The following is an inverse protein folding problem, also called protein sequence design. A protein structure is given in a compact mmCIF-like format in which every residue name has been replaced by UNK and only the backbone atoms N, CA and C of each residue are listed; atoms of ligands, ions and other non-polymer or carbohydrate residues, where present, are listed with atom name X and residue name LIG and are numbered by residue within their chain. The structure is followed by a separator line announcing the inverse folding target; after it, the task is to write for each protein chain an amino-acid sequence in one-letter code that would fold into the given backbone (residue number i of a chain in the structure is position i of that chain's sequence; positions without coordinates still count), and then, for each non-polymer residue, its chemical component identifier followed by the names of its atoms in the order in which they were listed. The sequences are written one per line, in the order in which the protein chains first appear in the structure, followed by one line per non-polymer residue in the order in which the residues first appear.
data_IF_536970657241
#
_entry.id   IF_536970657241
#
_cell.length_a   1.000
_cell.length_b   1.000
_cell.length_c   1.000
_cell.angle_alpha   90.00
_cell.angle_beta   90.00
_cell.angle_gamma   90.00
#
_symmetry.space_group_name_H-M   'P 1'
#
loop_
_entity.id
_entity.type
_entity.pdbx_description
1 polymer ?
#
# COMPACT_ATOMS: atom_id res chain seq x y z
N UNK A 1 -7.18 -32.20 -5.04
CA UNK A 1 -6.35 -31.87 -3.58
C UNK A 1 -7.37 -31.20 -2.40
N UNK A 2 -7.44 -32.52 -1.35
CA UNK A 2 -8.14 -31.95 -0.34
C UNK A 2 -7.10 -30.58 0.28
N UNK A 3 -7.71 -29.53 0.79
CA UNK A 3 -7.12 -28.43 1.87
C UNK A 3 -7.70 -28.68 3.20
N UNK A 4 -6.58 -28.85 3.92
CA UNK A 4 -6.63 -28.56 5.41
C UNK A 4 -7.20 -27.05 5.61
N UNK A 5 -8.56 -27.36 7.11
CA UNK A 5 -8.53 -25.87 7.82
C UNK A 5 -8.33 -26.18 9.32
N UNK A 6 -7.36 -24.43 9.44
CA UNK A 6 -6.90 -24.53 10.98
C UNK A 6 -7.54 -23.57 11.56
N UNK A 7 -7.99 -23.75 12.42
CA UNK A 7 -8.50 -22.61 13.06
C UNK A 7 -7.85 -22.18 13.89
N UNK A 8 -6.69 -20.96 13.83
CA UNK A 8 -5.98 -20.70 14.97
C UNK A 8 -6.03 -19.11 15.65
N UNK A 9 -6.31 -18.90 16.71
CA UNK A 9 -6.29 -17.69 16.81
C UNK A 9 -5.76 -17.15 17.90
N UNK A 10 -5.05 -17.89 18.48
CA UNK A 10 -3.65 -17.61 19.57
C UNK A 10 -2.95 -18.71 19.12
N UNK A 11 -1.53 -18.64 19.71
CA UNK A 11 -0.14 -19.38 19.24
C UNK A 11 -0.18 -20.79 20.51
N UNK A 12 -1.25 -20.82 21.35
CA UNK A 12 -1.48 -22.03 22.34
C UNK A 12 -1.41 -22.91 21.78
N UNK A 13 -2.46 -23.30 20.90
CA UNK A 13 -2.28 -24.67 20.07
C UNK A 13 -1.46 -25.31 19.05
N UNK A 14 -0.01 -25.86 20.09
CA UNK A 14 0.89 -26.33 19.23
C UNK A 14 0.86 -27.61 18.79
N UNK A 15 -0.05 -28.65 18.82
CA UNK A 15 -0.16 -29.67 18.05
C UNK A 15 -0.58 -28.82 16.54
N UNK A 16 -1.89 -28.24 16.19
CA UNK A 16 -1.88 -27.70 14.98
C UNK A 16 -0.97 -26.83 14.30
N UNK A 17 -0.08 -25.80 15.14
CA UNK A 17 0.85 -25.54 14.77
C UNK A 17 2.15 -26.21 14.20
N UNK A 18 2.29 -27.00 14.87
CA UNK A 18 3.34 -28.16 14.38
C UNK A 18 2.52 -29.07 12.83
N UNK A 19 1.71 -29.12 12.60
CA UNK A 19 0.88 -29.74 11.40
C UNK A 19 1.04 -28.70 10.49
N UNK A 20 0.89 -27.63 10.69
CA UNK A 20 0.79 -26.62 9.58
C UNK A 20 2.19 -26.45 9.80
N UNK A 21 3.10 -26.21 10.54
CA UNK A 21 4.16 -26.12 10.04
C UNK A 21 4.72 -27.38 9.51
N UNK A 22 4.45 -28.35 9.03
CA UNK A 22 4.93 -29.74 8.81
C UNK A 22 4.37 -29.64 7.59
N UNK A 23 3.43 -28.99 6.68
CA UNK A 23 2.87 -28.81 5.27
C UNK A 23 4.22 -28.17 4.64
N UNK A 24 4.64 -26.95 5.30
CA UNK A 24 6.04 -25.97 4.65
C UNK A 24 7.32 -26.69 4.92
N UNK A 25 7.37 -27.85 5.89
CA UNK A 25 8.96 -28.53 5.88
C UNK A 25 8.82 -29.20 4.76
N UNK A 26 7.78 -29.83 4.56
CA UNK A 26 7.53 -31.36 3.17
C UNK A 26 7.18 -30.40 1.78
N UNK A 27 7.41 -29.09 1.92
CA UNK A 27 7.38 -28.46 0.50
C UNK A 27 5.88 -28.15 -0.23
N UNK A 28 4.75 -27.98 1.12
CA UNK A 28 3.39 -28.21 0.56
C UNK A 28 3.10 -26.93 0.54
N UNK A 29 2.17 -25.94 -0.13
CA UNK A 29 1.70 -24.89 0.27
C UNK A 29 0.67 -24.58 1.53
N UNK A 30 0.70 -23.89 2.27
CA UNK A 30 0.15 -23.26 3.51
C UNK A 30 -0.80 -21.48 3.91
N UNK A 31 -1.29 -21.61 3.49
CA UNK A 31 -2.06 -20.06 3.70
C UNK A 31 -1.96 -19.65 4.65
N UNK A 32 -1.41 -18.54 5.17
CA UNK A 32 -1.08 -18.10 6.43
C UNK A 32 -1.42 -16.55 6.61
N UNK A 33 -2.53 -16.39 7.90
CA UNK A 33 -2.88 -15.51 8.19
C UNK A 33 -1.41 -13.92 8.39
N UNK A 34 -1.53 -12.75 8.74
CA UNK A 34 -0.79 -11.72 9.01
C UNK A 34 -1.50 -10.39 8.98
N UNK A 35 -1.01 -9.51 9.58
CA UNK A 35 -1.42 -8.43 10.52
C UNK A 35 -2.07 -7.52 8.45
N UNK A 36 -1.27 -7.70 7.53
CA UNK A 36 -1.66 -6.60 6.54
C UNK A 36 -2.42 -7.54 5.25
N UNK A 37 -2.21 -8.77 4.67
CA UNK A 37 -2.82 -9.62 4.30
C UNK A 37 -2.57 -11.22 4.24
N UNK A 38 -3.57 -11.87 4.11
CA UNK A 38 -3.25 -13.18 4.27
C UNK A 38 -2.05 -13.64 2.86
N UNK A 39 -0.59 -14.39 3.16
CA UNK A 39 0.15 -14.83 2.71
C UNK A 39 -0.35 -16.29 2.02
N UNK A 40 0.18 -16.67 0.83
CA UNK A 40 0.18 -17.99 0.33
C UNK A 40 1.63 -18.51 0.76
N UNK A 41 2.26 -19.19 1.66
CA UNK A 41 3.54 -19.68 2.16
C UNK A 41 3.81 -20.90 1.42
N UNK A 42 4.89 -21.15 1.31
CA UNK A 42 6.03 -22.37 0.89
C UNK A 42 7.14 -21.89 1.63
N UNK A 43 8.14 -23.04 1.71
CA UNK A 43 9.66 -23.04 1.92
C UNK A 43 10.23 -22.33 1.10
N UNK A 44 11.19 -20.86 1.66
CA UNK A 44 11.43 -20.22 0.61
C UNK A 44 12.55 -20.72 0.06
N UNK A 45 13.21 -21.63 0.80
CA UNK A 45 14.53 -22.11 0.45
C UNK A 45 14.41 -23.42 -0.66
N UNK A 46 13.30 -23.95 -0.95
CA UNK A 46 12.63 -25.23 -1.94
C UNK A 46 12.32 -24.16 -3.18
N UNK A 47 13.16 -24.39 -4.21
CA UNK A 47 12.75 -23.97 -5.57
C UNK A 47 11.28 -24.70 -5.39
N UNK A 48 11.21 -25.96 -5.50
CA UNK A 48 9.77 -26.46 -6.01
C UNK A 48 8.83 -26.36 -5.31
N UNK A 49 8.82 -26.20 -3.88
CA UNK A 49 7.62 -25.72 -3.31
C UNK A 49 7.43 -24.17 -3.75
N UNK A 50 8.54 -23.59 -3.71
CA UNK A 50 8.20 -22.46 -4.72
C UNK A 50 7.45 -21.98 -5.94
N UNK A 51 8.14 -22.90 -6.36
CA UNK A 51 6.88 -23.22 -8.40
C UNK A 51 5.89 -23.55 -8.00
N UNK A 52 5.47 -24.13 -7.21
CA UNK A 52 4.02 -24.36 -6.57
C UNK A 52 3.28 -23.04 -6.09
N UNK A 53 3.84 -22.07 -5.72
CA UNK A 53 3.22 -20.68 -5.33
C UNK A 53 2.63 -20.39 -6.88
N UNK A 54 3.58 -20.02 -7.66
CA UNK A 54 4.00 -19.56 -8.80
C UNK A 54 2.49 -20.29 -9.73
N UNK A 55 2.32 -21.69 -9.89
CA UNK A 55 1.24 -22.72 -10.57
C UNK A 55 0.06 -22.48 -9.77
N UNK A 56 0.16 -22.62 -8.56
CA UNK A 56 -1.78 -22.43 -7.58
C UNK A 56 -2.18 -20.76 -7.24
N UNK A 57 -1.66 -19.57 -7.97
CA UNK A 57 -1.58 -18.15 -8.26
C UNK A 57 -1.87 -17.59 -9.87
N UNK A 58 -1.31 -18.60 -10.46
CA UNK A 58 -1.26 -18.64 -12.34
C UNK A 58 -0.40 -16.90 -12.11
N UNK A 59 0.67 -17.07 -11.26
CA UNK A 59 1.82 -15.85 -11.09
C UNK A 59 2.97 -15.70 -11.85
N UNK A 60 3.39 -14.79 -12.51
CA UNK A 60 4.57 -14.53 -13.60
C UNK A 60 5.51 -14.86 -12.10
N UNK A 61 6.97 -15.83 -12.69
CA UNK A 61 8.12 -16.37 -12.52
C UNK A 61 8.87 -15.47 -12.24
N UNK A 62 8.92 -14.18 -12.71
CA UNK A 62 9.74 -12.97 -12.54
C UNK A 62 9.57 -12.33 -11.80
N UNK A 63 8.38 -12.21 -10.88
CA UNK A 63 7.65 -11.09 -10.08
C UNK A 63 8.04 -12.08 -8.72
N UNK A 64 9.22 -11.38 -7.69
CA UNK A 64 9.75 -11.86 -6.57
C UNK A 64 8.64 -12.04 -5.62
N UNK A 65 9.61 -12.93 -4.40
CA UNK A 65 8.27 -13.43 -3.23
C UNK A 65 9.08 -12.26 -2.40
N UNK A 66 8.43 -12.60 -1.10
CA UNK A 66 8.90 -12.11 0.39
C UNK A 66 8.91 -13.16 1.26
N UNK A 67 10.57 -13.12 1.57
CA UNK A 67 10.78 -13.73 2.93
C UNK A 67 10.41 -13.42 4.08
N UNK A 68 9.18 -14.12 4.41
CA UNK A 68 8.53 -14.23 6.09
C UNK A 68 9.60 -14.69 7.52
N UNK A 69 10.53 -14.52 7.87
CA UNK A 69 11.13 -14.44 9.16
C UNK A 69 11.11 -14.51 9.98
N UNK A 70 10.71 -15.26 11.55
CA UNK A 70 10.36 -15.28 13.20
C UNK A 70 10.67 -13.60 13.60
N UNK A 71 12.10 -13.44 13.72
CA UNK A 71 12.80 -12.12 13.99
C UNK A 71 13.73 -11.27 13.40
N UNK A 72 14.79 -10.86 13.69
CA UNK A 72 15.69 -10.14 13.04
C UNK A 72 17.24 -10.69 13.23
N UNK A 73 17.21 -11.71 14.03
CA UNK A 73 18.23 -12.21 14.10
C UNK A 73 18.66 -13.78 12.95
N UNK A 74 16.93 -13.73 12.34
CA UNK A 74 17.44 -14.78 10.87
C UNK A 74 17.46 -13.90 9.89
N UNK A 75 18.23 -12.26 9.61
CA UNK A 75 18.28 -11.70 8.37
C UNK A 75 20.05 -12.07 8.07
N UNK A 76 21.02 -12.23 8.79
CA UNK A 76 22.42 -12.87 8.99
C UNK A 76 22.12 -14.21 8.21
N UNK A 77 21.12 -15.28 8.34
CA UNK A 77 21.17 -16.31 7.88
C UNK A 77 20.73 -16.18 5.97
N UNK A 78 20.24 -15.44 5.78
CA UNK A 78 19.96 -15.74 4.54
C UNK A 78 20.11 -14.17 3.74
N UNK A 79 20.88 -13.05 4.37
CA UNK A 79 21.39 -11.93 3.54
C UNK A 79 22.83 -11.95 3.89
N UNK A 80 23.21 -11.09 2.85
CA UNK A 80 25.11 -10.65 2.92
C UNK A 80 25.02 -9.23 3.49
N UNK A 81 26.06 -8.44 4.05
CA UNK A 81 26.28 -7.20 4.63
C UNK A 81 24.84 -6.36 4.95
N UNK A 82 24.51 -6.75 5.88
CA UNK A 82 23.22 -5.93 6.38
C UNK A 82 23.24 -4.94 7.15
N UNK A 83 22.88 -3.94 6.46
CA UNK A 83 23.17 -2.20 6.88
C UNK A 83 22.70 -1.91 7.75
N UNK A 84 23.32 -1.35 8.94
CA UNK A 84 22.89 -0.97 10.59
C UNK A 84 21.69 -0.19 10.23
N UNK A 85 21.09 0.34 9.48
CA UNK A 85 19.53 0.65 8.76
C UNK A 85 18.82 -0.31 8.91
N UNK A 86 18.75 -1.68 8.54
CA UNK A 86 17.73 -2.76 8.52
C UNK A 86 18.26 -3.10 9.82
N UNK A 87 18.40 -3.17 10.91
CA UNK A 87 18.47 -3.28 12.30
C UNK A 87 17.71 -1.93 12.72
N UNK A 88 18.01 -0.90 12.44
CA UNK A 88 17.12 0.23 13.46
C UNK A 88 15.50 0.12 12.75
N UNK A 89 15.45 -0.07 11.41
CA UNK A 89 14.33 -0.33 11.19
C UNK A 89 14.00 -1.43 11.47
N UNK A 90 14.30 -3.01 12.01
CA UNK A 90 13.95 -3.70 12.71
C UNK A 90 13.38 -3.42 13.76
N UNK A 91 13.92 -2.62 14.44
CA UNK A 91 14.19 -2.70 15.92
C UNK A 91 12.97 -1.90 16.44
N UNK A 92 12.48 -0.78 15.76
CA UNK A 92 11.58 0.76 15.44
C UNK A 92 9.90 -0.33 15.15
N UNK A 93 9.98 -1.10 13.89
CA UNK A 93 9.23 -1.66 12.93
C UNK A 93 8.77 -2.98 12.61
N UNK A 94 9.70 -3.78 13.96
CA UNK A 94 8.87 -5.47 13.58
C UNK A 94 8.95 -6.02 15.00
N UNK A 95 7.60 -6.79 14.86
CA UNK A 95 7.71 -6.87 13.67
C UNK A 95 6.40 -6.49 13.35
N UNK A 96 5.91 -6.33 11.91
CA UNK A 96 5.02 -5.14 11.37
C UNK A 96 5.03 -5.59 9.87
N UNK A 97 4.28 -4.29 9.46
CA UNK A 97 3.79 -4.19 8.11
C UNK A 97 5.33 -3.30 6.93
N UNK A 98 6.80 -4.16 7.48
CA UNK A 98 7.72 -3.38 6.62
C UNK A 98 8.47 -4.76 6.33
N UNK A 99 9.28 -4.65 4.75
CA UNK A 99 9.65 -5.52 4.22
C UNK A 99 10.96 -4.64 3.72
N UNK A 100 11.87 -5.27 3.98
CA UNK A 100 13.62 -4.65 3.91
C UNK A 100 14.11 -5.20 1.98
N UNK A 101 14.59 -4.80 1.52
CA UNK A 101 15.05 -5.34 -0.02
C UNK A 101 16.46 -5.43 0.96
N UNK A 102 17.46 -6.17 0.52
CA UNK A 102 18.62 -6.56 0.93
C UNK A 102 19.01 -7.45 -0.10
N UNK A 103 20.55 -7.82 -0.35
CA UNK A 103 21.70 -8.86 -0.64
C UNK A 103 21.51 -9.92 -0.10
N UNK A 104 21.00 -10.77 -1.10
CA UNK A 104 20.50 -12.30 -0.45
C UNK A 104 22.09 -13.29 -0.52
N UNK A 105 21.88 -13.89 0.44
CA UNK A 105 23.24 -15.43 0.60
C UNK A 105 22.81 -15.98 -0.81
N UNK A 106 23.70 -16.86 -1.03
CA UNK A 106 23.33 -18.11 -2.18
C UNK A 106 22.91 -19.35 -1.68
N UNK A 107 22.26 -19.14 -0.53
CA UNK A 107 21.36 -20.28 -0.08
C UNK A 107 19.86 -20.09 -0.53
N UNK A 108 19.48 -18.76 -0.79
CA UNK A 108 18.14 -18.13 -1.36
C UNK A 108 18.23 -18.61 -2.81
N UNK A 109 17.07 -19.31 -3.33
CA UNK A 109 17.40 -19.57 -4.89
C UNK A 109 16.81 -18.00 -5.83
N UNK A 110 16.87 -18.12 -6.63
CA UNK A 110 16.98 -16.84 -7.41
C UNK A 110 15.66 -17.15 -7.74
N UNK A 111 15.40 -18.61 -7.90
CA UNK A 111 13.75 -18.57 -8.15
C UNK A 111 12.45 -17.67 -6.98
N UNK A 112 13.03 -17.45 -5.91
CA UNK A 112 12.44 -17.05 -5.08
C UNK A 112 12.56 -15.36 -5.07
N UNK A 113 13.39 -15.08 -5.44
CA UNK A 113 14.07 -13.60 -5.54
C UNK A 113 13.55 -13.23 -7.22
N UNK A 114 12.47 -13.88 -8.23
CA UNK A 114 12.28 -13.69 -9.34
C UNK A 114 14.01 -13.48 -10.18
N UNK A 115 14.51 -14.04 -9.97
CA UNK A 115 16.32 -13.92 -10.68
C UNK A 115 16.94 -13.09 -10.12
N UNK A 116 16.79 -12.09 -9.05
CA UNK A 116 17.53 -11.17 -8.60
C UNK A 116 18.54 -11.40 -7.95
N UNK A 117 19.67 -10.64 -7.65
CA UNK A 117 20.48 -10.75 -6.59
C UNK A 117 20.40 -9.99 -4.68
N UNK A 118 18.79 -9.94 -4.79
CA UNK A 118 18.54 -8.88 -3.61
C UNK A 118 17.06 -9.70 -3.74
N UNK A 119 16.48 -9.76 -2.07
CA UNK A 119 15.54 -10.55 -0.99
C UNK A 119 14.06 -9.52 -0.24
N UNK A 120 13.66 -9.66 -0.18
CA UNK A 120 12.80 -9.02 0.37
C UNK A 120 12.51 -9.63 1.66
N UNK A 121 12.75 -8.91 2.75
CA UNK A 121 12.52 -9.66 4.34
C UNK A 121 11.33 -9.14 5.41
N UNK A 122 11.19 -9.97 5.58
CA UNK A 122 9.86 -9.36 6.48
C UNK A 122 9.44 -10.13 7.74
N UNK A 123 9.33 -9.57 8.98
CA UNK A 123 9.17 -10.36 10.45
C UNK A 123 7.21 -10.17 10.47
N UNK A 124 6.45 -10.67 10.36
CA UNK A 124 5.09 -10.27 10.47
C UNK A 124 4.62 -10.24 11.83
N UNK A 125 3.71 -8.85 11.98
CA UNK A 125 3.10 -9.35 13.26
C UNK A 125 1.78 -10.04 13.42
N UNK A 126 2.41 -11.29 13.55
CA UNK A 126 1.14 -12.14 13.89
C UNK A 126 1.57 -13.56 14.47
N UNK A 127 1.59 -13.76 15.90
CA UNK A 127 1.67 -14.68 16.86
C UNK A 127 1.60 -16.02 16.25
N UNK A 128 0.56 -16.31 15.76
CA UNK A 128 0.42 -17.92 14.84
C UNK A 128 1.27 -18.13 13.94
N UNK A 129 1.69 -17.13 12.59
CA UNK A 129 2.36 -17.40 11.65
C UNK A 129 3.63 -17.44 12.55
N UNK A 130 4.27 -16.46 13.06
CA UNK A 130 5.44 -15.99 13.73
C UNK A 130 5.70 -17.78 14.14
N UNK A 131 5.10 -18.07 14.89
CA UNK A 131 4.85 -19.79 15.77
C UNK A 131 5.07 -20.85 14.40
N UNK A 132 4.24 -20.45 13.69
CA UNK A 132 4.22 -21.24 12.39
C UNK A 132 5.95 -21.18 11.63
N UNK A 133 6.49 -20.34 11.47
CA UNK A 133 7.46 -20.01 11.00
C UNK A 133 9.07 -20.59 11.69
N UNK A 134 8.57 -20.30 13.58
CA UNK A 134 9.77 -20.70 14.05
C UNK A 134 9.43 -22.71 13.98
N UNK A 135 8.05 -23.18 13.91
CA UNK A 135 8.14 -24.69 14.12
C UNK A 135 8.54 -24.62 12.88
N UNK A 136 8.56 -24.70 11.78
CA UNK A 136 9.18 -24.89 10.54
C UNK A 136 10.26 -25.13 10.34
N UNK A 137 10.92 -23.99 11.44
CA UNK A 137 12.32 -24.13 10.93
C UNK A 137 13.22 -23.41 9.69
N UNK A 138 12.42 -22.69 8.40
CA UNK A 138 12.41 -22.63 7.34
C UNK A 138 11.85 -20.92 7.05
N UNK A 139 12.46 -20.26 6.59
CA UNK A 139 11.94 -18.72 5.97
C UNK A 139 10.93 -18.94 5.30
N UNK A 140 9.38 -18.00 5.04
CA UNK A 140 8.31 -18.80 4.08
C UNK A 140 8.17 -17.43 3.34
N UNK A 141 8.20 -18.45 2.03
CA UNK A 141 8.14 -17.07 0.81
C UNK A 141 6.65 -17.37 0.68
N UNK A 142 6.39 -15.67 0.92
CA UNK A 142 4.66 -15.46 1.07
C UNK A 142 3.96 -14.25 0.32
N UNK A 143 3.37 -14.43 -1.11
CA UNK A 143 3.06 -13.33 -1.75
C UNK A 143 1.59 -13.13 -1.09
N UNK A 144 0.88 -12.22 -1.39
CA UNK A 144 -0.62 -12.76 -0.97
C UNK A 144 -0.96 -13.96 -1.78
N UNK A 145 -2.41 -14.40 -0.92
CA UNK A 145 -2.79 -15.61 -0.84
C UNK A 145 -4.22 -15.30 -1.72
N UNK A 146 -4.24 -13.95 -2.67
CA UNK A 146 -5.45 -14.14 -3.42
C UNK A 146 -4.59 -15.17 -5.44
N UNK A 147 -5.56 -15.63 -6.21
CA UNK A 147 -5.15 -15.64 -6.97
C UNK A 147 -5.05 -14.48 -8.12
N UNK A 148 -3.47 -14.80 -9.03
CA UNK A 148 -3.41 -13.36 -9.37
C UNK A 148 -4.01 -12.43 -10.77
N UNK A 149 -3.56 -11.00 -9.83
CA UNK A 149 -4.03 -10.18 -10.56
C UNK A 149 -6.00 -9.90 -9.79
N UNK A 150 -6.50 -10.46 -9.13
CA UNK A 150 -7.65 -9.81 -8.03
C UNK A 150 -6.94 -9.59 -7.14
N UNK A 151 -8.49 -9.10 -6.40
CA UNK A 151 -7.63 -7.90 -4.71
C UNK A 151 -7.16 -9.20 -4.18
N UNK A 152 -6.29 -8.48 -3.19
CA UNK A 152 -5.52 -9.68 -2.29
C UNK A 152 -6.70 -9.77 -0.69
N UNK A 153 -6.05 -11.24 -0.13
CA UNK A 153 -7.13 -11.87 0.46
C UNK A 153 -6.92 -11.23 2.18
N UNK A 154 -7.86 -10.42 2.96
CA UNK A 154 -8.21 -10.34 4.06
C UNK A 154 -8.78 -10.62 5.25
N UNK A 155 -9.21 -11.87 4.87
CA UNK A 155 -10.14 -12.86 5.56
C UNK A 155 -9.57 -14.70 4.96
N UNK A 156 -10.00 -15.49 5.86
CA UNK A 156 -9.50 -16.90 5.74
C UNK A 156 -10.47 -17.38 4.20
N UNK A 157 -11.70 -16.83 4.45
CA UNK A 157 -12.76 -16.87 3.51
C UNK A 157 -12.24 -16.60 1.84
N UNK A 158 -12.36 -15.44 2.29
CA UNK A 158 -11.21 -15.07 0.90
C UNK A 158 -10.22 -15.58 0.34
N UNK A 159 -9.38 -16.36 0.73
CA UNK A 159 -8.45 -17.22 0.38
C UNK A 159 -9.09 -18.51 0.02
N UNK A 160 -10.04 -19.08 0.98
CA UNK A 160 -10.85 -20.04 0.60
C UNK A 160 -11.68 -19.75 -0.91
N UNK A 161 -12.11 -19.22 -1.43
CA UNK A 161 -12.67 -18.56 -3.24
C UNK A 161 -11.93 -19.11 -3.83
N UNK A 162 -10.12 -18.47 -3.70
CA UNK A 162 -8.95 -18.44 -4.33
C UNK A 162 -8.45 -19.77 -4.53
N UNK A 163 -8.41 -20.07 -3.33
CA UNK A 163 -7.24 -21.41 -3.31
C UNK A 163 -8.07 -22.60 -2.46
N UNK A 164 -8.83 -22.77 -2.17
CA UNK A 164 -9.74 -24.16 -2.16
C UNK A 164 -9.54 -25.41 -2.88
N UNK A 165 -8.96 -26.08 -2.33
CA UNK A 165 -8.84 -27.77 -3.55
C UNK A 165 -6.97 -27.73 -4.26
N UNK A 166 -6.54 -26.03 -3.94
CA UNK A 166 -5.59 -25.66 -4.64
C UNK A 166 -3.93 -25.85 -4.28
N UNK A 167 -4.19 -25.91 -3.13
CA UNK A 167 -3.38 -25.74 -1.70
C UNK A 167 -3.74 -26.45 -0.65
N UNK A 168 -2.29 -27.03 0.25
CA UNK A 168 -2.59 -28.24 0.94
C UNK A 168 -3.35 -27.81 2.55
N UNK A 169 -3.76 -26.53 2.90
CA UNK A 169 -4.19 -25.89 4.10
C UNK A 169 -4.29 -24.51 3.95
N UNK A 170 -4.94 -24.09 4.79
CA UNK A 170 -5.37 -22.43 5.28
C UNK A 170 -5.70 -22.73 6.48
N UNK A 171 -4.41 -21.38 7.40
CA UNK A 171 -4.75 -20.91 9.00
C UNK A 171 -5.67 -20.14 9.03
N UNK A 172 -6.75 -20.10 9.69
CA UNK A 172 -7.18 -19.17 9.84
C UNK A 172 -7.25 -18.48 11.48
N UNK A 173 -6.34 -17.69 11.00
CA UNK A 173 -6.16 -16.57 12.42
C UNK A 173 -7.33 -15.16 12.40
N UNK A 174 -8.17 -15.06 12.19
CA UNK A 174 -8.89 -13.91 11.41
C UNK A 174 -8.74 -12.63 10.45
N UNK A 175 -9.80 -11.63 10.48
CA UNK A 175 -9.23 -10.57 9.82
C UNK A 175 -8.37 -9.68 9.98
N UNK A 176 -7.24 -9.33 9.25
CA UNK A 176 -6.10 -8.64 8.80
C UNK A 176 -6.77 -7.21 9.30
N UNK A 177 -5.71 -6.66 10.77
CA UNK A 177 -5.88 -5.87 10.97
C UNK A 177 -5.25 -4.41 10.33
N UNK A 178 -4.61 -4.42 9.44
CA UNK A 178 -4.09 -3.33 8.69
C UNK A 178 -4.93 -3.22 7.01
N UNK A 179 -4.92 -4.34 6.35
CA UNK A 179 -5.83 -4.68 5.26
C UNK A 179 -4.98 -4.05 3.83
N UNK A 180 -3.81 -3.36 4.08
CA UNK A 180 -2.94 -3.38 2.63
C UNK A 180 -1.49 -4.13 3.11
N UNK A 181 -1.06 -4.57 1.66
CA UNK A 181 0.58 -5.05 1.93
C UNK A 181 1.44 -4.05 2.89
N UNK A 182 2.40 -4.77 3.12
CA UNK A 182 3.63 -4.58 3.61
C UNK A 182 4.63 -3.29 2.87
N UNK A 183 4.57 -2.45 3.43
CA UNK A 183 5.54 -0.94 3.17
C UNK A 183 6.81 -1.80 2.53
N UNK A 184 7.19 -1.88 1.37
CA UNK A 184 8.83 -2.19 0.66
C UNK A 184 10.37 -0.84 0.93
N UNK A 185 10.90 -0.98 1.44
CA UNK A 185 11.76 0.02 1.18
C UNK A 185 13.30 -1.11 0.54
N UNK A 186 14.07 -0.58 -0.52
CA UNK A 186 15.78 -0.95 -0.86
C UNK A 186 16.68 -0.25 0.04
N UNK A 187 17.11 -1.12 0.72
CA UNK A 187 18.21 -0.38 1.25
C UNK A 187 19.61 -1.14 0.63
N UNK A 188 19.71 -1.48 -0.57
CA UNK A 188 20.84 -1.44 -1.47
C UNK A 188 20.96 -0.27 -1.76
N UNK A 189 20.73 0.75 -1.97
CA UNK A 189 20.93 1.75 -2.76
C UNK A 189 20.79 2.95 -1.45
N UNK A 190 21.58 3.94 -2.05
CA UNK A 190 21.33 5.43 -1.01
C UNK A 190 21.43 6.73 -1.92
N UNK A 191 20.24 7.05 -1.49
CA UNK A 191 19.62 7.06 -0.53
C UNK A 191 18.17 5.83 -0.03
N UNK A 192 18.33 5.35 0.53
CA UNK A 192 16.67 4.15 0.54
C UNK A 192 16.07 4.46 -0.23
N UNK A 193 14.94 3.90 -0.80
CA UNK A 193 14.03 4.00 -1.44
C UNK A 193 13.03 3.09 -1.40
N UNK A 194 11.57 3.90 -1.18
CA UNK A 194 10.10 3.04 -1.03
C UNK A 194 10.37 2.83 -2.33
N UNK A 195 9.72 1.14 -2.47
CA UNK A 195 9.25 0.69 -3.91
C UNK A 195 7.94 0.36 -4.00
N UNK A 196 7.41 0.47 -2.59
CA UNK A 196 5.29 0.20 -2.68
C UNK A 196 5.52 0.82 -1.56
N UNK A 197 4.45 1.96 -1.31
CA UNK A 197 3.30 2.06 -0.15
C UNK A 197 2.64 1.16 0.18
N UNK A 198 2.63 0.95 1.84
CA UNK A 198 2.12 -0.36 2.29
C UNK A 198 1.54 0.26 3.88
N UNK A 199 1.32 -0.54 4.56
CA UNK A 199 1.08 -0.85 6.27
C UNK A 199 1.56 0.29 7.12
N UNK A 200 2.91 0.84 6.72
CA UNK A 200 4.08 1.42 7.63
C UNK A 200 4.05 2.70 6.45
N UNK A 201 3.86 4.22 6.75
CA UNK A 201 3.45 4.91 6.12
C UNK A 201 5.22 5.64 5.66
N UNK A 202 5.26 6.46 4.67
CA UNK A 202 6.64 7.03 4.45
C UNK A 202 7.21 7.34 5.04
N UNK A 203 6.32 8.51 6.00
CA UNK A 203 6.64 9.44 7.00
C UNK A 203 7.69 8.99 7.73
N UNK A 204 6.84 7.83 8.40
CA UNK A 204 7.35 6.92 9.31
C UNK A 204 8.79 6.08 9.18
N UNK A 205 9.10 6.26 7.88
CA UNK A 205 10.72 6.22 7.48
C UNK A 205 11.64 6.85 7.37
N UNK A 206 11.11 8.20 7.00
CA UNK A 206 11.72 9.15 7.31
C UNK A 206 12.62 9.52 8.53
N UNK A 207 11.17 9.88 9.23
CA UNK A 207 11.45 10.08 10.81
C UNK A 207 12.21 9.15 11.66
N UNK A 208 12.60 7.77 10.90
CA UNK A 208 13.86 6.68 11.14
C UNK A 208 15.01 6.78 10.69
N UNK A 209 15.17 7.31 8.95
CA UNK A 209 16.27 7.12 8.33
C UNK A 209 16.66 8.34 7.64
N UNK A 210 15.76 9.47 8.20
CA UNK A 210 16.11 10.65 7.14
C UNK A 210 15.61 10.57 5.72
N UNK A 211 16.69 10.96 5.41
CA UNK A 211 16.19 10.73 3.56
C UNK A 211 15.73 9.78 2.66
N UNK A 212 14.74 9.34 2.18
CA UNK A 212 13.79 8.25 1.54
C UNK A 212 13.14 8.90 0.23
N UNK A 213 14.10 8.52 -0.49
CA UNK A 213 13.47 8.70 -1.97
C UNK A 213 12.00 8.07 -2.39
N UNK A 214 11.18 7.93 -3.70
CA UNK A 214 9.92 6.99 -3.90
C UNK A 214 10.40 6.91 -5.53
N UNK A 215 10.37 5.66 -5.45
CA UNK A 215 10.21 5.02 -7.10
C UNK A 215 9.11 5.42 -7.47
N UNK A 216 9.69 5.29 -9.21
CA UNK A 216 8.43 6.32 -9.83
C UNK A 216 7.30 4.82 -10.01
N UNK A 217 7.87 3.92 -9.85
CA UNK A 217 6.64 2.79 -10.03
C UNK A 217 5.65 2.60 -8.78
N UNK A 218 5.66 3.59 -8.03
CA UNK A 218 4.57 3.69 -6.98
C UNK A 218 3.73 4.98 -7.42
N UNK A 219 3.93 5.60 -8.54
CA UNK A 219 2.93 6.64 -9.03
C UNK A 219 2.50 6.63 -10.38
N UNK A 220 3.83 5.33 -11.53
CA UNK A 220 3.30 5.39 -12.86
C UNK A 220 3.45 3.96 -12.59
N UNK A 221 2.91 3.63 -13.92
CA UNK A 221 2.68 2.21 -14.67
C UNK A 221 4.64 2.20 -15.17
N UNK A 222 4.85 0.86 -14.65
CA UNK A 222 6.35 0.48 -15.57
C UNK A 222 6.55 0.07 -16.95
N UNK A 223 7.66 0.30 -17.28
CA UNK A 223 7.58 -0.05 -18.45
C UNK A 223 7.48 -1.46 -19.16
N UNK A 224 7.43 -1.44 -19.74
CA UNK A 224 7.45 -2.95 -20.79
C UNK A 224 8.46 -3.86 -20.52
N UNK A 225 9.21 -3.66 -20.75
CA UNK A 225 10.77 -3.84 -20.64
C UNK A 225 11.77 -3.98 -19.04
N UNK A 226 10.98 -3.67 -18.00
CA UNK A 226 12.12 -2.89 -16.92
C UNK A 226 11.40 -4.58 -15.73
N UNK A 227 11.92 -4.93 -15.15
CA UNK A 227 12.10 -5.99 -14.36
C UNK A 227 11.87 -5.47 -13.07
N UNK A 228 10.85 -6.23 -12.13
CA UNK A 228 10.22 -5.64 -10.71
C UNK A 228 11.38 -6.00 -10.13
N UNK A 229 11.46 -5.15 -9.20
CA UNK A 229 12.24 -4.94 -7.77
C UNK A 229 11.72 -5.20 -6.71
N UNK A 230 10.65 -5.13 -6.38
CA UNK A 230 9.69 -6.29 -5.07
C UNK A 230 8.16 -6.22 -5.76
N UNK A 231 7.80 -7.33 -5.13
CA UNK A 231 6.43 -7.64 -5.58
C UNK A 231 5.12 -6.41 -5.80
N UNK A 232 4.32 -6.42 -6.82
CA UNK A 232 3.12 -5.50 -7.22
C UNK A 232 4.04 -4.20 -7.88
N UNK A 233 4.76 -4.10 -8.22
CA UNK A 233 5.53 -3.00 -9.52
C UNK A 233 4.56 -2.94 -10.62
N UNK A 234 4.86 -3.92 -11.28
CA UNK A 234 5.11 -4.20 -12.72
C UNK A 234 3.53 -4.52 -13.28
N UNK A 235 2.79 -5.79 -12.71
CA UNK A 235 1.95 -6.20 -13.67
C UNK A 235 0.34 -5.24 -13.23
N UNK A 236 -0.98 -5.83 -13.41
CA UNK A 236 -2.41 -5.26 -12.51
C UNK A 236 -2.46 -5.88 -12.30
N UNK A 237 -2.37 -5.37 -11.20
CA UNK A 237 -3.08 -6.14 -9.73
C UNK A 237 -4.52 -5.23 -8.86
N UNK A 238 -4.91 -6.28 -8.08
CA UNK A 238 -6.16 -6.09 -7.27
C UNK A 238 -7.37 -5.83 -8.44
N UNK A 239 -7.19 -6.29 -9.38
CA UNK A 239 -8.33 -5.60 -10.47
C UNK A 239 -9.57 -6.96 -10.40
N UNK A 240 -10.52 -6.22 -10.00
CA UNK A 240 -12.29 -7.06 -10.33
C UNK A 240 -12.52 -6.97 -11.15
N UNK A 241 -13.41 -7.71 -11.25
CA UNK A 241 -14.15 -7.89 -13.06
C UNK A 241 -14.63 -7.02 -13.65
N UNK A 242 -15.11 -6.02 -13.18
CA UNK A 242 -15.31 -4.92 -13.94
C UNK A 242 -14.63 -3.57 -13.52
N UNK A 243 -14.28 -2.82 -14.84
CA UNK A 243 -13.33 -1.50 -14.62
C UNK A 243 -13.07 -0.99 -13.68
N UNK A 244 -12.42 -0.29 -13.28
CA UNK A 244 -12.31 0.93 -12.10
C UNK A 244 -11.83 1.89 -12.52
N UNK A 245 -12.61 3.23 -12.22
CA UNK A 245 -12.24 4.69 -12.12
C UNK A 245 -12.07 4.92 -10.99
N UNK A 246 -10.89 5.47 -10.50
CA UNK A 246 -10.45 6.22 -9.44
C UNK A 246 -10.76 7.80 -9.57
N UNK A 247 -11.33 8.45 -8.77
CA UNK A 247 -11.68 9.95 -8.48
C UNK A 247 -10.74 10.38 -7.51
N UNK A 248 -10.11 11.00 -7.85
CA UNK A 248 -9.14 11.67 -7.09
C UNK A 248 -9.84 13.86 -6.59
N UNK A 249 -9.02 14.27 -5.25
CA UNK A 249 -9.66 15.15 -5.32
C UNK A 249 -10.46 15.52 -3.87
N UNK A 250 -11.14 16.76 -3.50
CA UNK A 250 -11.33 17.06 -2.54
C UNK A 250 -12.46 15.97 -2.07
N UNK A 251 -13.04 15.39 -0.72
CA UNK A 251 -13.82 14.43 -0.27
C UNK A 251 -15.47 14.81 -0.94
N UNK A 252 -14.96 16.12 -0.57
CA UNK A 252 -16.88 16.50 -1.20
C UNK A 252 -16.99 16.60 -2.76
N UNK A 253 -15.50 17.57 -3.57
CA UNK A 253 -16.04 17.16 -5.07
C UNK A 253 -15.80 16.06 -5.40
N UNK A 254 -14.77 14.89 -5.00
CA UNK A 254 -14.99 13.45 -6.10
C UNK A 254 -16.24 12.73 -5.74
N UNK A 255 -16.54 12.89 -4.25
CA UNK A 255 -17.89 12.33 -4.27
C UNK A 255 -19.06 13.35 -5.12
N UNK A 256 -19.57 14.36 -5.50
CA UNK A 256 -19.87 15.54 -6.48
C UNK A 256 -19.69 14.51 -8.04
N UNK A 257 -18.25 14.22 -8.17
CA UNK A 257 -18.13 14.13 -9.43
C UNK A 257 -18.33 12.53 -9.66
N UNK A 258 -18.29 11.70 -8.84
CA UNK A 258 -18.94 10.39 -9.11
C UNK A 258 -20.50 10.28 -9.17
N UNK A 259 -21.10 11.12 -8.91
CA UNK A 259 -22.71 11.33 -8.63
C UNK A 259 -23.40 11.53 -10.40
N UNK A 260 -22.05 12.82 -10.64
CA UNK A 260 -22.46 12.95 -12.25
C UNK A 260 -22.22 12.33 -13.39
N UNK A 261 -21.38 11.20 -13.17
CA UNK A 261 -20.40 10.38 -14.05
C UNK A 261 -21.12 9.07 -13.96
N UNK A 262 -21.30 8.47 -12.55
CA UNK A 262 -21.64 7.07 -12.56
C UNK A 262 -22.70 7.19 -13.39
N UNK A 263 -23.12 5.73 -14.11
CA UNK A 263 -24.07 4.99 -15.16
C UNK A 263 -25.02 4.58 -13.90
N UNK A 264 -26.28 4.00 -14.21
CA UNK A 264 -27.45 3.23 -13.46
C UNK A 264 -26.78 2.23 -13.14
N UNK A 265 -25.99 1.47 -13.76
CA UNK A 265 -25.22 0.31 -13.32
C UNK A 265 -24.02 0.07 -12.90
N UNK A 266 -23.42 1.14 -12.51
CA UNK A 266 -22.06 1.39 -12.17
C UNK A 266 -21.84 0.75 -10.07
N UNK A 267 -21.50 0.07 -9.59
CA UNK A 267 -20.75 0.38 -8.61
C UNK A 267 -19.88 1.47 -8.23
N UNK A 268 -20.16 1.37 -6.60
CA UNK A 268 -19.85 3.13 -6.03
C UNK A 268 -19.59 2.37 -4.96
N UNK A 269 -17.68 2.41 -4.77
CA UNK A 269 -16.52 2.75 -3.24
C UNK A 269 -16.46 4.36 -3.03
N UNK A 270 -17.25 4.49 -1.99
CA UNK A 270 -17.49 5.98 -1.50
C UNK A 270 -17.17 5.83 0.23
N UNK A 271 -16.45 7.71 0.73
CA UNK A 271 -16.80 7.55 1.96
C UNK A 271 -17.73 7.47 2.54
N UNK A 272 -18.34 7.03 3.97
CA UNK A 272 -19.23 6.79 4.83
C UNK A 272 -20.36 7.84 4.59
N UNK A 273 -19.64 9.14 4.66
CA UNK A 273 -20.70 10.42 4.97
C UNK A 273 -21.10 10.64 3.80
N UNK A 274 -21.02 10.04 2.33
CA UNK A 274 -21.62 10.18 0.82
C UNK A 274 -22.39 9.15 0.88
N UNK A 275 -22.47 7.46 1.05
CA UNK A 275 -23.18 7.00 0.95
C UNK A 275 -24.61 6.90 0.38
N UNK A 276 -25.22 8.25 1.22
CA UNK A 276 -26.57 8.20 0.41
C UNK A 276 -26.86 9.01 -0.47
N UNK A 277 -25.69 9.62 -1.20
CA UNK A 277 -25.46 10.25 -2.44
C UNK A 277 -26.44 9.50 -3.37
N UNK A 278 -25.92 8.11 -2.81
CA UNK A 278 -25.93 7.23 -4.05
C UNK A 278 -26.92 5.93 -3.66
N UNK A 279 -27.98 6.31 -3.52
CA UNK A 279 -29.55 5.58 -3.51
C UNK A 279 -29.46 4.98 -5.09
N UNK A 280 -30.03 3.91 -4.75
CA UNK A 280 -30.39 3.20 -6.07
C UNK A 280 -28.63 2.56 -7.02
N UNK A 281 -27.61 2.23 -6.64
CA UNK A 281 -26.19 1.80 -7.08
C UNK A 281 -26.17 1.09 -5.78
N UNK A 282 -25.38 0.17 -5.99
CA UNK A 282 -24.41 -0.68 -5.24
C UNK A 282 -23.47 0.03 -4.71
N UNK A 283 -23.31 0.19 -3.44
CA UNK A 283 -22.44 0.90 -2.82
C UNK A 283 -22.20 0.15 -1.67
N UNK A 284 -20.25 0.15 -1.83
CA UNK A 284 -19.79 -0.20 -0.68
C UNK A 284 -18.97 0.98 -0.33
N UNK A 285 -19.10 1.20 0.78
CA UNK A 285 -18.54 2.17 2.10
C UNK A 285 -16.91 1.96 2.17
N UNK A 286 -16.10 2.43 2.08
CA UNK A 286 -14.94 2.59 2.32
C UNK A 286 -14.29 2.58 4.09
N UNK A 287 -15.02 3.30 4.62
CA UNK A 287 -14.65 3.87 5.68
C UNK A 287 -15.15 5.43 5.90
N UNK A 288 -14.62 6.52 7.21
CA UNK A 288 -15.06 7.72 6.85
C UNK A 288 -13.75 8.29 6.41
N UNK A 289 -13.79 9.62 5.44
CA UNK A 289 -12.66 10.58 4.75
C UNK A 289 -11.81 10.79 5.72
N UNK A 290 -11.79 10.56 6.72
CA UNK A 290 -10.29 10.84 8.20
C UNK A 290 -9.66 9.33 8.52
N UNK A 291 -10.67 8.81 8.40
CA UNK A 291 -10.66 7.60 8.75
C UNK A 291 -9.24 6.61 7.68
N UNK A 292 -8.46 6.54 7.59
CA UNK A 292 -7.90 6.01 6.87
C UNK A 292 -6.99 4.75 7.19
N UNK A 293 -7.59 4.37 8.65
CA UNK A 293 -7.18 2.90 8.86
C UNK A 293 -8.50 1.95 8.50
N UNK A 294 -9.63 2.46 8.73
CA UNK A 294 -10.92 1.62 8.47
C UNK A 294 -10.79 1.64 6.48
N UNK A 295 -10.37 2.57 6.00
CA UNK A 295 -10.13 2.80 4.95
C UNK A 295 -9.25 1.31 3.95
N UNK A 296 -8.06 1.24 4.84
CA UNK A 296 -7.06 0.79 4.48
C UNK A 296 -7.33 -0.85 5.22
N UNK A 297 -8.50 -1.30 5.70
CA UNK A 297 -8.73 -2.66 6.00
C UNK A 297 -10.47 -2.82 4.91
N UNK A 298 -10.89 -1.67 4.35
CA UNK A 298 -11.86 -2.39 3.96
C UNK A 298 -11.77 -2.36 1.96
N UNK A 299 -10.58 -1.36 1.79
CA UNK A 299 -10.05 -1.24 0.01
C UNK A 299 -10.32 -2.63 -0.38
N UNK A 300 -9.99 -3.82 -0.25
CA UNK A 300 -9.59 -4.95 -0.88
C UNK A 300 -11.07 -6.10 -0.68
N UNK A 301 -11.83 -5.92 0.48
CA UNK A 301 -13.16 -6.17 0.50
C UNK A 301 -14.14 -5.61 -0.31
N UNK A 302 -13.74 -4.07 -0.50
CA UNK A 302 -15.14 -3.64 -1.65
C UNK A 302 -14.57 -3.58 -2.77
N UNK A 303 -13.41 -4.02 -3.14
CA UNK A 303 -12.91 -4.54 -4.85
C UNK A 303 -13.63 -6.12 -5.47
N UNK A 304 -13.70 -6.97 -3.83
CA UNK A 304 -13.84 -8.29 -4.11
C UNK A 304 -15.49 -8.52 -4.09
N UNK A 305 -16.25 -7.47 -3.23
CA UNK A 305 -17.65 -7.28 -3.04
C UNK A 305 -18.46 -7.05 -4.89
N UNK A 306 -17.50 -6.26 -5.34
CA UNK A 306 -18.30 -6.10 -7.20
C UNK A 306 -18.32 -7.79 -7.68
N UNK A 307 -17.36 -8.14 -7.62
CA UNK A 307 -17.24 -9.29 -8.73
C UNK A 307 -18.27 -10.48 -8.27
N UNK A 308 -19.28 -9.99 -7.18
CA UNK A 308 -20.02 -11.52 -6.83
C UNK A 308 -21.67 -10.44 -7.52
N UNK A 309 -21.47 -8.88 -7.94
CA UNK A 309 -22.19 -8.58 -8.46
C UNK A 309 -22.74 -8.05 -10.32
N UNK A 310 -23.60 -8.23 -10.57
CA UNK A 310 -23.67 -7.44 -11.90
C UNK A 310 -23.61 -5.95 -12.10
N UNK A 311 -22.34 -5.08 -11.76
CA UNK A 311 -21.83 -3.95 -11.90
C UNK A 311 -21.44 -4.19 -13.39
N UNK A 312 -21.39 -2.97 -14.29
CA UNK A 312 -21.18 -2.56 -15.74
C UNK A 312 -19.79 -2.33 -15.22
N UNK A 313 -19.13 -1.01 -14.26
CA UNK A 313 -18.29 -0.66 -14.18
C UNK A 313 -17.82 -0.29 -12.50
N UNK A 314 -17.12 0.08 -12.01
CA UNK A 314 -16.67 0.21 -10.29
C UNK A 314 -16.00 1.98 -10.25
N UNK A 315 -17.09 2.64 -9.58
CA UNK A 315 -16.21 3.93 -9.52
C UNK A 315 -15.75 4.44 -7.93
N UNK A 316 -14.27 4.87 -7.86
CA UNK A 316 -13.83 4.78 -6.15
C UNK A 316 -13.49 6.29 -6.28
N UNK A 317 -13.72 6.70 -4.89
CA UNK A 317 -13.54 7.90 -4.22
C UNK A 317 -11.77 7.43 -3.82
N UNK A 318 -10.98 8.34 -4.19
CA UNK A 318 -9.62 8.28 -3.45
C UNK A 318 -9.61 9.23 -2.19
N UNK A 319 -8.34 8.62 -0.97
CA UNK A 319 -7.91 9.39 -0.20
C UNK A 319 -7.05 9.85 -0.74
N UNK A 320 -6.52 10.93 0.13
CA UNK A 320 -5.33 12.15 0.13
C UNK A 320 -4.34 11.09 0.07
N UNK A 321 -3.06 11.91 -0.41
CA UNK A 321 -1.79 10.72 -0.17
C UNK A 321 -0.89 11.01 0.83
N UNK A 322 -1.76 11.28 2.41
CA UNK A 322 -0.81 11.28 3.25
C UNK A 322 -1.33 9.96 4.02
N UNK A 323 -0.11 9.92 5.12
CA UNK A 323 0.36 8.40 5.68
C UNK A 323 -0.51 6.78 5.09
N UNK A 324 -1.34 6.32 5.65
CA UNK A 324 -1.82 5.00 4.87
C UNK A 324 -2.62 5.87 3.30
N UNK A 325 -2.83 6.92 3.38
CA UNK A 325 -3.52 7.11 2.16
C UNK A 325 -3.02 6.78 0.37
N UNK A 326 -1.48 7.22 0.92
CA UNK A 326 -0.36 6.80 -0.02
C UNK A 326 -0.83 5.17 -0.81
N UNK A 327 -0.95 4.57 0.40
CA UNK A 327 -1.38 3.18 -0.49
C UNK A 327 -2.49 2.71 -0.18
N UNK A 328 -3.17 3.56 -0.06
CA UNK A 328 -4.90 2.74 -0.87
C UNK A 328 -5.01 3.46 -1.67
N UNK A 329 -4.54 4.69 -2.21
CA UNK A 329 -4.44 5.21 -3.68
C UNK A 329 -3.26 4.61 -4.47
N UNK A 330 -2.32 3.65 -4.14
CA UNK A 330 -1.66 3.32 -5.07
C UNK A 330 -2.54 1.65 -5.41
N UNK A 331 -3.40 1.35 -4.35
CA UNK A 331 -4.37 0.26 -4.52
C UNK A 331 -5.27 0.48 -5.01
N UNK A 332 -5.94 1.27 -5.26
CA UNK A 332 -6.79 1.63 -6.06
C UNK A 332 -6.22 2.32 -7.42
N UNK A 333 -5.75 2.70 -7.94
CA UNK A 333 -4.97 2.91 -9.01
C UNK A 333 -4.47 1.61 -9.76
N UNK A 334 -3.88 0.89 -9.11
CA UNK A 334 -3.40 -0.41 -9.84
C UNK A 334 -4.75 -1.13 -10.50
N UNK A 335 -5.59 -1.28 -9.49
CA UNK A 335 -6.68 -1.87 -9.65
C UNK A 335 -7.47 -1.59 -11.10
N UNK A 336 -7.57 0.07 -11.55
CA UNK A 336 -8.15 0.69 -12.15
C UNK A 336 -7.22 0.89 -12.96
N UNK A 337 -6.35 0.48 -13.21
CA UNK A 337 -4.99 0.29 -14.34
C UNK A 337 -4.21 1.38 -14.94
N UNK A 338 -4.12 2.62 -13.76
CA UNK A 338 -4.05 4.40 -13.58
C UNK A 338 -5.29 5.02 -14.38
N UNK A 339 -6.65 4.31 -14.60
CA UNK A 339 -7.51 5.54 -14.82
C UNK A 339 -8.09 5.95 -13.93
N UNK A 340 -7.61 7.51 -14.19
CA UNK A 340 -7.72 8.47 -12.48
C UNK A 340 -8.33 9.63 -13.23
N UNK A 341 -9.24 10.03 -12.92
CA UNK A 341 -9.66 11.02 -13.33
C UNK A 341 -9.95 11.96 -11.69
N UNK A 342 -9.71 13.25 -12.09
CA UNK A 342 -9.77 14.44 -10.90
C UNK A 342 -10.76 15.43 -10.81
N UNK A 343 -11.38 15.48 -9.74
CA UNK A 343 -12.37 15.92 -9.79
C UNK A 343 -12.61 17.56 -9.28
N UNK A 344 -10.79 17.88 -8.77
CA UNK A 344 -10.46 19.06 -8.60
C UNK A 344 -9.82 20.17 -10.33
N UNK A 345 -9.53 18.78 -11.30
CA UNK A 345 -9.19 19.34 -12.34
C UNK A 345 -10.60 20.39 -12.91
N UNK A 346 -10.56 21.26 -13.44
CA UNK A 346 -11.67 22.34 -13.61
C UNK A 346 -11.63 23.17 -12.78
N UNK A 347 -10.89 23.76 -11.25
CA UNK A 347 -10.52 24.70 -10.53
C UNK A 347 -10.50 25.72 -11.58
N UNK A 348 -11.26 26.89 -11.67
CA UNK A 348 -10.98 28.62 -12.18
C UNK A 348 -10.06 28.90 -11.39
N UNK A 349 -8.92 28.93 -11.57
CA UNK A 349 -8.08 29.40 -10.95
C UNK A 349 -7.76 31.22 -11.60
N UNK A 350 -8.13 31.88 -10.98
CA UNK A 350 -8.19 33.59 -11.26
C UNK A 350 -7.38 34.49 -10.68
N UNK A 351 -6.32 34.46 -11.84
CA UNK A 351 -5.20 35.56 -11.07
C UNK A 351 -5.83 37.27 -11.02
N UNK A 352 -5.65 37.49 -9.98
CA UNK A 352 -5.88 39.07 -10.19
C UNK A 352 -4.94 39.89 -9.67
N UNK A 353 -4.55 40.96 -10.80
CA UNK A 353 -3.07 41.75 -10.35
C UNK A 353 -3.68 43.49 -11.15
N UNK A 354 -2.57 44.30 -10.50
CA UNK A 354 -3.27 45.18 -10.95
C UNK A 354 -2.58 46.41 -9.92
N UNK A 355 -2.63 47.83 -10.12
CA UNK A 355 -1.91 49.02 -8.91
C UNK A 355 -2.67 48.74 -7.80
N UNK A 356 -2.26 49.58 -6.21
CA UNK A 356 -2.35 50.31 -5.73
C UNK A 356 -3.96 51.10 -6.08
N UNK A 357 -4.80 50.63 -5.59
CA UNK A 357 -6.21 51.32 -5.34
C UNK A 357 -6.90 50.88 -6.73
N UNK A 358 -6.70 49.76 -7.39
CA UNK A 358 -7.14 49.24 -8.33
C UNK A 358 -8.29 48.64 -8.50
N UNK A 359 -8.75 48.44 -6.72
CA UNK A 359 -9.63 47.57 -6.34
C UNK A 359 -9.59 45.79 -6.26
N UNK A 360 -8.54 45.72 -6.05
CA UNK A 360 -8.56 44.16 -6.12
C UNK A 360 -8.88 43.76 -4.77
N UNK A 361 -8.87 44.33 -3.72
CA UNK A 361 -9.41 43.57 -2.52
C UNK A 361 -10.70 43.41 -2.43
N UNK A 362 -11.64 44.59 -3.15
CA UNK A 362 -13.17 45.21 -3.06
C UNK A 362 -13.63 43.53 -4.64
N UNK A 363 -12.70 43.25 -5.17
CA UNK A 363 -13.56 42.27 -6.35
C UNK A 363 -12.90 40.69 -5.43
N UNK A 364 -12.09 41.02 -4.37
CA UNK A 364 -11.67 39.24 -3.74
C UNK A 364 -13.26 38.99 -2.86
N UNK A 365 -13.04 40.25 -2.14
CA UNK A 365 -14.55 40.03 -0.88
C UNK A 365 -15.64 39.80 -1.97
N UNK A 366 -15.75 40.46 -3.09
CA UNK A 366 -17.27 39.94 -3.74
C UNK A 366 -17.12 38.78 -4.42
N UNK A 367 -16.02 37.85 -4.49
CA UNK A 367 -15.81 36.37 -5.40
C UNK A 367 -16.08 35.75 -3.62
N UNK A 368 -15.43 35.79 -2.98
CA UNK A 368 -15.53 35.30 -1.88
C UNK A 368 -16.76 35.07 -1.25
N UNK A 369 -17.65 36.56 -1.36
CA UNK A 369 -19.06 35.98 -0.44
C UNK A 369 -19.73 35.64 -1.72
N UNK A 370 -19.43 34.84 -3.41
CA UNK A 370 -19.94 34.31 -4.11
C UNK A 370 -19.27 32.60 -3.92
N UNK A 371 -18.91 32.39 -2.93
CA UNK A 371 -17.68 30.98 -2.64
C UNK A 371 -16.71 30.75 -3.28
N UNK A 372 -15.90 31.36 -3.54
CA UNK A 372 -14.92 31.12 -4.23
C UNK A 372 -13.77 31.61 -2.82
N UNK A 373 -13.07 30.31 -2.99
CA UNK A 373 -11.54 30.13 -2.28
C UNK A 373 -10.95 31.36 -2.52
N UNK A 374 -10.35 32.69 -1.79
CA UNK A 374 -9.66 33.91 -2.20
C UNK A 374 -7.85 33.67 -1.59
N UNK A 375 -7.50 33.81 -2.09
CA UNK A 375 -5.87 33.93 -1.44
C UNK A 375 -5.20 35.01 -1.82
N UNK A 376 -4.88 36.15 -0.89
CA UNK A 376 -4.08 37.07 -0.80
C UNK A 376 -2.84 36.66 -0.79
N UNK A 377 -1.92 36.62 -1.57
CA UNK A 377 -0.59 36.48 -2.09
C UNK A 377 0.40 37.38 -0.76
N UNK A 378 0.04 38.45 -1.00
CA UNK A 378 0.86 39.73 -0.09
C UNK A 378 0.87 39.11 1.22
N UNK A 379 -0.50 39.20 1.44
CA UNK A 379 -0.83 38.32 2.95
C UNK A 379 -0.14 37.24 3.62
N UNK A 380 -0.37 36.09 2.35
CA UNK A 380 0.32 35.21 2.32
C UNK A 380 2.19 35.07 3.00
N UNK A 381 2.78 36.07 2.16
CA UNK A 381 4.14 36.45 2.06
C UNK A 381 4.26 36.74 3.35
N UNK A 382 3.39 37.75 3.83
CA UNK A 382 3.96 38.37 4.60
C UNK A 382 3.60 37.46 6.19
N UNK A 383 3.17 36.66 6.05
CA UNK A 383 2.84 35.72 7.11
C UNK A 383 4.16 34.68 6.86
N UNK A 384 4.48 34.19 5.82
CA UNK A 384 5.80 33.05 5.58
C UNK A 384 6.60 33.92 5.93
N UNK A 385 7.26 35.45 5.90
CA UNK A 385 8.15 36.13 6.37
C UNK A 385 8.11 35.96 7.78
N UNK A 386 7.56 35.87 8.58
CA UNK A 386 7.06 35.81 10.34
C UNK A 386 8.24 34.71 10.53
N UNK A 387 7.68 33.43 9.98
CA UNK A 387 8.01 32.12 10.72
C UNK A 387 8.41 30.84 9.94
N UNK A 388 8.64 31.10 8.50
CA UNK A 388 9.28 30.81 7.47
C UNK A 388 10.49 30.30 7.15
N UNK A 389 11.02 29.18 8.38
CA UNK A 389 12.44 29.21 8.63
C UNK A 389 13.72 28.65 7.03
N UNK A 390 13.12 28.18 6.36
CA UNK A 390 13.38 27.76 4.60
C UNK A 390 13.56 29.02 4.20
N UNK A 391 12.12 29.72 3.90
CA UNK A 391 12.35 30.87 3.01
C UNK A 391 13.12 32.18 3.58
N UNK A 392 13.41 32.27 4.88
CA UNK A 392 14.30 33.37 5.31
C UNK A 392 15.86 32.58 5.22
N UNK A 393 15.93 31.34 5.41
CA UNK A 393 17.40 31.37 5.25
C UNK A 393 17.74 31.73 3.36
N UNK A 394 16.74 30.83 2.68
CA UNK A 394 16.90 31.33 1.15
C UNK A 394 17.41 32.89 0.87
N UNK A 395 16.13 33.89 1.62
CA UNK A 395 16.86 34.75 1.11
C UNK A 395 18.06 36.01 1.68
N UNK A 396 18.27 35.17 3.07
CA UNK A 396 19.78 35.41 3.89
C UNK A 396 21.01 35.37 2.05
N UNK A 397 20.67 33.85 1.87
CA UNK A 397 21.82 33.38 1.19
C UNK A 397 22.05 34.30 -0.07
N UNK A 398 20.56 34.47 -0.91
CA UNK A 398 20.51 35.27 -1.77
C UNK A 398 20.46 36.92 -2.14
N UNK A 399 20.26 37.53 -1.07
CA UNK A 399 20.54 38.73 -0.71
C UNK A 399 21.48 39.46 0.63
N UNK A 400 22.10 38.95 1.56
CA UNK A 400 22.94 38.98 2.48
C UNK A 400 21.43 39.27 3.62
N UNK A 401 22.42 39.55 4.74
CA UNK A 401 21.36 40.60 6.15
C UNK A 401 21.18 41.53 6.02
N UNK A 402 21.30 41.83 4.88
CA UNK A 402 21.22 44.04 4.25
C UNK A 402 19.32 43.62 4.54
N UNK A 403 18.55 43.17 4.16
CA UNK A 403 17.55 43.02 3.93
C UNK A 403 16.77 42.81 5.51
N UNK A 404 17.56 42.74 6.07
CA UNK A 404 16.36 41.84 7.73
C UNK A 404 17.19 43.64 8.17
N UNK A 405 16.00 43.62 9.04
CA UNK A 405 16.40 44.89 10.15
C UNK A 405 16.72 44.43 11.36
N UNK A 406 17.38 45.30 11.96
CA UNK A 406 18.26 44.71 13.44
C UNK A 406 17.61 44.35 14.49
N UNK A 407 16.40 44.66 14.39
CA UNK A 407 15.28 44.92 15.65
C UNK A 407 14.27 43.35 15.28
N UNK A 408 14.66 42.38 14.04
CA UNK A 408 13.39 41.11 13.62
C UNK A 408 12.61 41.38 13.07
#
# INVERSE_FOLDING_TARGET
METKWFTLRTAEDKESIAQAADILRRGGLLAIPTETVYGLGANGLDETAVLHIFEAKGRPQDNPLILHIRDAGWLTRYCEDVPDAAYKLAERFWPGPLTMILKKKPCVPLRTTGGLETVGMRCPDHAVTRAIIEASGVPVAAPSANTSGRPSCTTAEHVREDMWGKIDGIVDGGPCQVGVESTIIDLTVTPPQLLRPGGLPLESLRDALGEVTVDKAVTQKMNDGEKPRAPGMKYRHYAPKAPVTVVTGGAKASARYLLTHAGEKSGIICFDEFTRLFDGHIVHPLGASDDKRAQAQHVFDALRTFDETNVGEIWAQCPDSKGLGLAIGNRLKKAAGFHVEDADDGKIVIGITGGTGAGKTSLLRALERKGACVLDCDAVYHEMLKDDEPLLRALREAFGDVIFRQDG
#
